data_IF_702380259606
#
_entry.id   IF_702380259606
#
_cell.length_a   1.000
_cell.length_b   1.000
_cell.length_c   1.000
_cell.angle_alpha   90.00
_cell.angle_beta   90.00
_cell.angle_gamma   90.00
#
_symmetry.space_group_name_H-M   'P 1'
#
loop_
_entity.id
_entity.type
_entity.pdbx_description
1 polymer ?
#
# COMPACT_ATOMS: atom_id res chain seq x y z
N UNK A 1 -40.81 6.32 21.35
CA UNK A 1 -40.12 6.54 20.14
C UNK A 1 -39.18 6.34 19.37
N UNK A 2 -38.79 5.15 19.11
CA UNK A 2 -38.01 4.84 18.35
C UNK A 2 -37.66 5.19 16.87
N UNK A 3 -37.06 6.01 16.57
CA UNK A 3 -36.60 7.24 15.52
C UNK A 3 -36.04 5.89 14.48
N UNK A 4 -37.06 5.17 13.50
CA UNK A 4 -36.69 4.50 12.64
C UNK A 4 -35.96 5.30 11.51
N UNK A 5 -34.32 5.61 11.79
CA UNK A 5 -33.37 5.92 10.81
C UNK A 5 -33.56 4.65 9.80
N UNK A 6 -34.29 4.81 8.45
CA UNK A 6 -33.98 3.86 7.50
C UNK A 6 -32.61 4.23 6.84
N UNK A 7 -31.61 3.33 6.95
CA UNK A 7 -30.47 3.43 6.29
C UNK A 7 -30.43 3.87 4.78
N UNK A 8 -29.92 5.15 4.53
CA UNK A 8 -30.07 5.60 2.70
C UNK A 8 -29.53 4.05 2.01
N UNK A 9 -29.81 3.56 1.37
CA UNK A 9 -29.15 2.50 0.20
C UNK A 9 -28.13 3.37 -0.25
N UNK A 10 -26.71 2.19 0.19
CA UNK A 10 -25.43 3.30 -0.05
C UNK A 10 -25.06 3.45 -1.88
N UNK A 11 -24.81 4.20 -2.10
CA UNK A 11 -24.17 4.52 -3.74
C UNK A 11 -23.91 3.05 -4.13
N UNK A 12 -24.17 2.62 -5.55
CA UNK A 12 -23.42 1.31 -5.90
C UNK A 12 -22.06 1.68 -5.78
N UNK A 13 -21.21 0.77 -5.49
CA UNK A 13 -20.08 0.45 -5.55
C UNK A 13 -19.34 0.59 -6.61
N UNK A 14 -17.94 1.07 -6.87
CA UNK A 14 -17.80 1.56 -8.13
C UNK A 14 -17.33 0.07 -9.03
N UNK A 15 -17.13 -1.01 -8.02
CA UNK A 15 -16.92 -2.11 -9.09
C UNK A 15 -18.62 -2.75 -9.28
N UNK A 16 -19.50 -2.44 -8.88
CA UNK A 16 -21.23 -2.55 -9.37
C UNK A 16 -21.33 -1.89 -10.60
N UNK A 17 -20.43 -0.33 -10.75
CA UNK A 17 -20.51 1.10 -11.54
C UNK A 17 -20.12 0.00 -13.07
N UNK A 18 -19.04 -0.68 -12.65
CA UNK A 18 -18.02 -1.14 -14.04
C UNK A 18 -18.28 -2.20 -14.47
N UNK A 19 -19.21 -3.00 -13.60
CA UNK A 19 -19.67 -4.11 -13.94
C UNK A 19 -18.95 -5.38 -13.66
N UNK A 20 -17.93 -5.02 -12.62
CA UNK A 20 -17.00 -6.16 -11.94
C UNK A 20 -17.56 -6.98 -10.90
N UNK A 21 -17.04 -7.93 -10.77
CA UNK A 21 -17.88 -9.70 -9.67
C UNK A 21 -17.34 -8.60 -8.63
N UNK A 22 -18.19 -8.75 -7.49
CA UNK A 22 -17.66 -7.62 -6.45
C UNK A 22 -17.12 -8.92 -5.19
N UNK A 23 -17.75 -10.08 -5.45
CA UNK A 23 -16.94 -11.38 -4.81
C UNK A 23 -15.47 -11.56 -5.08
N UNK A 24 -15.30 -11.69 -6.62
CA UNK A 24 -13.65 -11.84 -7.06
C UNK A 24 -12.94 -10.53 -6.63
N UNK A 25 -12.98 -9.09 -6.85
CA UNK A 25 -12.48 -8.29 -6.45
C UNK A 25 -12.26 -8.15 -5.00
N UNK A 26 -13.27 -8.83 -4.22
CA UNK A 26 -13.34 -8.98 -2.48
C UNK A 26 -12.15 -10.42 -1.82
N UNK A 27 -12.46 -11.46 -2.83
CA UNK A 27 -11.38 -12.29 -2.48
C UNK A 27 -9.95 -12.17 -2.89
N UNK A 28 -9.48 -11.21 -4.07
CA UNK A 28 -8.03 -10.88 -4.31
C UNK A 28 -8.23 -9.89 -3.09
N UNK A 29 -9.01 -9.10 -2.80
CA UNK A 29 -8.26 -7.98 -1.37
C UNK A 29 -8.12 -8.76 -0.32
N UNK A 30 -8.47 -10.12 -0.22
CA UNK A 30 -8.59 -10.72 1.33
C UNK A 30 -7.34 -11.48 1.06
N UNK A 31 -6.82 -12.04 -0.15
CA UNK A 31 -5.48 -13.17 -0.36
C UNK A 31 -4.61 -11.41 -0.04
N UNK A 32 -4.44 -10.64 -0.69
CA UNK A 32 -3.73 -9.40 -0.77
C UNK A 32 -3.05 -8.98 0.91
N UNK A 33 -4.76 -9.27 1.71
CA UNK A 33 -4.29 -8.83 3.25
C UNK A 33 -3.62 -10.14 3.89
N UNK A 34 -4.10 -11.02 3.59
CA UNK A 34 -3.08 -12.42 4.06
C UNK A 34 -1.44 -12.37 3.95
N UNK A 35 -1.80 -12.29 2.61
CA UNK A 35 0.62 -12.19 2.50
C UNK A 35 0.49 -10.63 3.18
N UNK A 36 -0.14 -9.94 3.64
CA UNK A 36 0.61 -9.30 3.96
C UNK A 36 0.52 -9.00 5.84
N UNK A 37 -0.50 -9.42 6.26
CA UNK A 37 -0.24 -10.67 7.81
C UNK A 37 0.61 -11.33 8.00
N UNK A 38 1.23 -12.09 6.88
CA UNK A 38 2.64 -12.92 6.73
C UNK A 38 3.73 -12.27 6.41
N UNK A 39 3.28 -10.94 6.13
CA UNK A 39 4.98 -10.35 5.92
C UNK A 39 5.81 -10.05 7.23
N UNK A 40 7.27 -10.45 6.67
CA UNK A 40 8.03 -10.25 7.77
C UNK A 40 7.92 -8.83 8.90
N UNK A 41 7.62 -7.71 8.69
CA UNK A 41 7.00 -6.42 8.81
C UNK A 41 5.94 -6.69 9.71
N UNK A 42 5.26 -7.15 9.16
CA UNK A 42 3.83 -7.55 10.20
C UNK A 42 4.24 -8.49 11.49
N UNK A 43 4.85 -9.19 11.13
CA UNK A 43 5.14 -10.33 12.35
C UNK A 43 6.04 -9.40 12.95
N UNK A 44 6.81 -9.14 12.60
CA UNK A 44 8.12 -7.95 13.29
C UNK A 44 7.52 -7.05 14.72
N UNK A 45 6.19 -6.26 14.24
CA UNK A 45 5.28 -5.77 14.73
C UNK A 45 4.30 -6.56 15.68
N UNK A 46 3.68 -7.37 15.67
CA UNK A 46 3.26 -8.49 16.20
C UNK A 46 4.49 -8.95 17.60
N UNK A 47 5.33 -9.40 16.88
CA UNK A 47 6.44 -9.53 18.23
C UNK A 47 6.97 -8.73 19.04
N UNK A 48 6.91 -7.27 18.44
CA UNK A 48 7.08 -6.59 19.15
C UNK A 48 6.01 -6.01 20.64
N UNK A 49 5.35 -5.87 19.62
CA UNK A 49 3.65 -5.79 20.68
C UNK A 49 3.43 -6.54 21.58
N UNK A 50 3.80 -7.59 21.32
CA UNK A 50 3.24 -8.90 22.23
C UNK A 50 4.56 -8.87 23.56
N UNK A 51 5.84 -8.21 23.06
CA UNK A 51 6.91 -7.94 24.29
C UNK A 51 6.43 -6.89 24.91
N UNK A 52 6.00 -6.18 24.82
CA UNK A 52 5.69 -4.63 25.56
C UNK A 52 6.03 -5.14 27.01
N UNK A 53 6.15 -4.57 27.94
CA UNK A 53 6.46 -4.84 29.23
C UNK A 53 5.11 -3.69 29.68
N UNK A 54 4.44 -3.16 31.09
CA UNK A 54 3.68 -2.45 31.22
C UNK A 54 4.10 -1.05 31.69
N UNK A 55 5.43 -1.13 31.42
CA UNK A 55 6.41 -0.16 31.63
C UNK A 55 6.40 0.34 30.17
N UNK A 56 6.52 -0.28 29.36
CA UNK A 56 6.86 0.57 27.76
C UNK A 56 5.36 0.70 27.09
N UNK A 57 4.41 0.08 27.88
CA UNK A 57 2.76 0.90 27.80
C UNK A 57 2.84 2.13 28.35
N UNK A 58 2.83 2.19 29.09
CA UNK A 58 2.61 3.55 29.88
C UNK A 58 3.91 4.53 28.95
N UNK A 59 5.24 4.47 28.90
CA UNK A 59 5.98 5.59 27.62
C UNK A 59 5.05 5.53 26.25
N UNK A 60 4.49 4.57 25.93
CA UNK A 60 3.82 5.21 24.91
C UNK A 60 2.60 5.75 25.26
N UNK A 61 1.92 5.75 25.96
CA UNK A 61 0.95 6.16 26.47
C UNK A 61 1.18 8.09 26.88
N UNK A 62 2.10 7.87 27.78
CA UNK A 62 2.66 9.40 27.63
C UNK A 62 2.90 9.70 26.32
N UNK A 63 3.96 9.45 25.62
CA UNK A 63 3.96 9.77 23.89
C UNK A 63 2.69 10.18 23.55
N UNK A 64 1.72 9.32 23.52
CA UNK A 64 0.33 9.16 23.22
C UNK A 64 -0.33 10.85 23.58
N UNK A 65 -0.08 11.04 24.83
CA UNK A 65 -0.61 12.56 25.44
C UNK A 65 0.11 13.84 24.88
N UNK A 66 1.43 13.34 25.12
CA UNK A 66 2.37 14.23 24.59
C UNK A 66 2.06 15.03 22.86
N UNK A 67 1.88 13.78 22.26
CA UNK A 67 1.22 14.11 20.85
C UNK A 67 -0.40 14.71 20.87
N UNK A 68 -0.87 14.47 21.30
CA UNK A 68 -2.17 14.92 21.90
C UNK A 68 -2.46 16.17 22.00
N UNK A 69 -1.73 16.87 22.72
CA UNK A 69 -1.38 18.51 23.31
C UNK A 69 -0.88 19.11 22.14
N UNK A 70 0.50 18.54 21.53
CA UNK A 70 0.92 19.47 20.15
C UNK A 70 0.36 19.68 19.49
N UNK A 71 -0.80 18.37 18.91
CA UNK A 71 -1.71 18.06 17.95
C UNK A 71 -3.08 18.85 18.34
N UNK A 72 -3.40 19.60 18.89
CA UNK A 72 -4.38 19.95 19.60
C UNK A 72 -5.15 21.21 18.45
N UNK A 73 -6.23 21.16 18.24
CA UNK A 73 -6.64 21.60 16.82
C UNK A 73 -6.94 23.25 16.88
N UNK A 74 -6.79 23.45 17.85
CA UNK A 74 -6.20 24.92 18.10
C UNK A 74 -4.50 25.22 17.30
N UNK A 75 -4.16 24.73 18.07
CA UNK A 75 -2.66 24.92 17.33
C UNK A 75 -1.99 24.49 16.31
N UNK A 76 -2.78 23.05 15.56
CA UNK A 76 -3.06 22.82 14.23
C UNK A 76 -3.58 24.26 13.38
N UNK A 77 -4.52 25.01 13.67
CA UNK A 77 -5.44 26.11 12.98
C UNK A 77 -4.57 27.04 13.05
N UNK A 78 -4.30 27.55 14.50
CA UNK A 78 -3.05 28.70 14.06
C UNK A 78 -1.53 28.68 13.24
N UNK A 79 -1.42 26.96 13.54
CA UNK A 79 0.16 27.29 12.55
C UNK A 79 0.04 27.47 10.77
N UNK A 80 -1.28 26.82 10.27
CA UNK A 80 -2.19 26.78 8.86
C UNK A 80 -3.51 26.68 8.88
N UNK A 81 -4.07 27.56 8.68
CA UNK A 81 -5.76 27.89 9.01
C UNK A 81 -6.73 27.13 7.94
N UNK A 82 -5.94 26.87 6.50
CA UNK A 82 -6.35 26.37 5.13
C UNK A 82 -5.91 25.40 4.51
N UNK A 83 -4.40 25.26 4.41
CA UNK A 83 -3.64 24.52 3.41
C UNK A 83 -3.51 23.12 4.11
N UNK A 84 -4.51 22.28 3.51
CA UNK A 84 -4.52 21.01 4.65
C UNK A 84 -3.15 20.31 4.34
N UNK A 85 -2.36 20.28 3.34
CA UNK A 85 -0.70 19.69 3.26
C UNK A 85 0.26 20.48 4.15
N UNK A 86 0.21 21.35 4.75
CA UNK A 86 0.96 22.51 4.97
C UNK A 86 0.36 21.64 7.16
N UNK A 87 -0.93 21.79 6.77
CA UNK A 87 -1.30 20.95 8.42
C UNK A 87 -0.45 19.49 8.45
N UNK A 88 -0.76 18.64 7.57
CA UNK A 88 -0.49 17.65 7.25
C UNK A 88 1.02 17.07 7.63
N UNK A 89 2.21 17.86 7.40
CA UNK A 89 3.62 18.09 7.37
C UNK A 89 3.78 18.48 8.76
N UNK A 90 2.71 19.69 9.55
CA UNK A 90 3.02 19.84 10.60
C UNK A 90 3.10 18.86 11.69
N UNK A 91 1.46 18.03 11.37
CA UNK A 91 1.38 16.64 12.26
C UNK A 91 2.65 15.52 11.91
N UNK A 92 3.14 15.41 11.21
CA UNK A 92 3.77 14.41 10.64
C UNK A 92 5.12 14.90 11.28
N UNK A 93 5.72 15.72 11.41
CA UNK A 93 6.89 16.53 12.14
C UNK A 93 7.04 16.90 13.92
N UNK A 94 5.42 17.00 14.39
CA UNK A 94 5.05 16.89 15.76
C UNK A 94 5.06 15.58 16.44
N UNK A 95 4.87 14.44 15.90
CA UNK A 95 4.69 13.24 15.70
C UNK A 95 5.89 12.20 15.59
N UNK A 96 7.04 13.02 14.85
CA UNK A 96 8.61 12.59 14.41
C UNK A 96 9.32 13.19 15.53
N UNK A 97 9.33 14.47 16.04
CA UNK A 97 9.43 14.80 17.50
C UNK A 97 9.03 14.18 18.48
N UNK A 98 8.51 13.71 19.13
CA UNK A 98 8.12 12.74 19.91
C UNK A 98 8.43 11.44 19.87
N UNK A 99 8.40 10.50 18.57
CA UNK A 99 8.93 9.65 18.58
C UNK A 99 10.37 9.37 18.72
N UNK A 100 10.82 10.80 17.98
CA UNK A 100 12.40 10.54 18.08
C UNK A 100 12.95 10.59 19.86
N UNK A 101 12.25 10.95 20.36
CA UNK A 101 12.49 10.97 22.13
C UNK A 101 12.06 9.80 22.57
N UNK A 102 11.96 8.65 22.23
CA UNK A 102 11.36 7.64 22.49
C UNK A 102 12.67 6.59 22.42
N UNK A 103 12.98 5.35 23.37
CA UNK A 103 14.15 4.50 23.29
C UNK A 103 13.69 3.05 23.60
N UNK A 104 14.46 2.27 23.40
CA UNK A 104 14.18 0.81 23.38
C UNK A 104 12.92 0.69 22.59
N UNK A 105 12.04 -0.77 23.13
CA UNK A 105 11.07 -1.24 22.90
C UNK A 105 9.93 -0.38 22.50
N UNK A 106 9.48 0.72 23.16
CA UNK A 106 8.76 1.71 22.33
C UNK A 106 9.14 2.13 20.95
N UNK A 107 10.09 2.55 21.35
CA UNK A 107 11.29 3.62 19.88
C UNK A 107 10.87 2.26 18.52
N UNK A 108 11.14 0.96 19.03
CA UNK A 108 10.75 0.03 17.99
C UNK A 108 10.05 -0.18 17.67
N UNK A 109 8.79 -0.39 18.60
CA UNK A 109 7.63 -0.91 18.12
C UNK A 109 6.54 0.38 16.85
N UNK A 110 6.87 1.70 17.63
CA UNK A 110 7.04 2.76 16.01
C UNK A 110 7.72 2.74 14.85
N UNK A 111 8.58 2.78 15.05
CA UNK A 111 9.13 2.67 13.72
C UNK A 111 8.73 1.05 13.15
N UNK A 112 8.22 0.29 13.73
CA UNK A 112 7.68 -1.28 12.86
C UNK A 112 6.05 -0.72 12.58
N UNK A 113 5.28 0.14 13.19
CA UNK A 113 4.44 0.43 12.75
C UNK A 113 4.64 1.31 11.53
N UNK A 114 5.08 2.64 11.67
CA UNK A 114 5.60 2.83 10.61
C UNK A 114 5.69 2.50 9.00
N UNK A 115 6.61 1.20 9.45
CA UNK A 115 6.67 0.45 8.54
C UNK A 115 5.46 -0.31 7.91
N UNK A 116 4.67 -0.40 9.31
CA UNK A 116 3.20 -1.29 8.68
C UNK A 116 2.24 -0.34 7.76
N UNK A 117 2.26 1.24 7.76
CA UNK A 117 1.35 2.08 7.74
C UNK A 117 1.93 2.34 6.08
N UNK A 118 3.08 2.38 5.87
CA UNK A 118 4.03 2.87 4.55
C UNK A 118 3.35 1.08 4.06
N UNK A 119 3.62 0.06 4.42
CA UNK A 119 3.10 -1.55 3.54
C UNK A 119 1.29 -1.26 3.37
N UNK A 120 0.50 -0.83 4.39
CA UNK A 120 -0.91 -0.39 3.71
C UNK A 120 -1.11 0.73 2.85
N UNK A 121 -0.62 1.72 3.24
CA UNK A 121 -0.46 3.14 1.94
C UNK A 121 -0.18 2.39 0.38
N UNK A 122 0.72 1.44 0.36
CA UNK A 122 1.33 0.87 -0.88
C UNK A 122 0.12 -0.16 -1.34
N UNK A 123 -0.39 -0.81 -0.67
CA UNK A 123 -1.61 -1.71 -0.82
C UNK A 123 -2.74 -0.77 -1.37
N UNK A 124 -3.10 0.05 -0.64
CA UNK A 124 -4.44 0.91 -0.83
C UNK A 124 -4.06 1.79 -2.03
N UNK A 125 -3.04 2.28 -2.07
CA UNK A 125 -2.74 3.16 -3.59
C UNK A 125 -2.40 2.16 -5.12
N UNK A 126 -1.66 1.35 -4.70
CA UNK A 126 -1.35 0.56 -5.60
C UNK A 126 -1.95 -0.56 -6.40
N UNK A 127 -2.43 -1.60 -5.42
CA UNK A 127 -3.14 -2.57 -5.70
C UNK A 127 -4.90 -2.34 -5.57
N UNK A 128 -5.38 -1.83 -4.16
CA UNK A 128 -6.51 -1.91 -4.26
C UNK A 128 -7.61 -1.03 -4.88
N UNK A 129 -6.61 0.08 -5.72
CA UNK A 129 -7.30 1.35 -6.72
C UNK A 129 -7.60 0.49 -7.65
N UNK A 130 -6.58 -0.31 -8.32
CA UNK A 130 -6.86 -1.59 -9.38
C UNK A 130 -7.51 -2.19 -9.38
N UNK A 131 -7.58 -3.29 -8.33
CA UNK A 131 -8.78 -4.05 -8.34
C UNK A 131 -10.23 -3.82 -8.10
N UNK A 132 -10.56 -2.33 -7.72
CA UNK A 132 -11.37 -1.42 -7.46
C UNK A 132 -12.01 -1.13 -9.47
N UNK A 133 -11.09 -0.30 -9.93
CA UNK A 133 -11.17 -0.21 -11.20
C UNK A 133 -11.00 -1.32 -12.64
N UNK A 134 -10.41 -2.32 -12.31
CA UNK A 134 -9.97 -3.25 -13.03
C UNK A 134 -10.58 -5.04 -13.05
N UNK A 135 -10.67 -4.97 -11.39
CA UNK A 135 -11.05 -6.57 -11.13
C UNK A 135 -10.05 -6.98 -10.79
N UNK A 136 -8.73 -6.83 -11.21
CA UNK A 136 -7.80 -7.96 -11.10
C UNK A 136 -6.16 -6.65 -11.03
N UNK A 137 -5.47 -7.54 -10.75
CA UNK A 137 -3.87 -7.35 -11.32
C UNK A 137 -3.35 -8.67 -12.37
N UNK A 138 -3.46 -7.50 -13.61
CA UNK A 138 -3.36 -8.43 -14.78
C UNK A 138 -1.84 -9.05 -14.79
N UNK A 139 -2.30 -10.51 -15.16
CA UNK A 139 -0.65 -11.61 -15.74
C UNK A 139 -0.40 -11.47 -16.63
N UNK A 140 1.04 -10.94 -17.13
CA UNK A 140 1.47 -10.54 -18.72
C UNK A 140 2.60 -11.77 -18.39
N UNK A 141 2.89 -11.99 -19.87
CA UNK A 141 3.71 -13.39 -20.12
C UNK A 141 5.18 -11.97 -20.40
N UNK A 142 5.97 -11.39 -19.80
CA UNK A 142 7.41 -10.97 -19.87
C UNK A 142 8.69 -11.54 -20.87
N UNK A 143 8.76 -10.71 -21.57
CA UNK A 143 10.37 -11.70 -22.53
C UNK A 143 11.31 -10.77 -21.70
N UNK A 144 12.59 -11.46 -22.05
CA UNK A 144 13.95 -10.53 -21.78
C UNK A 144 13.67 -9.62 -19.94
N UNK A 145 13.26 -10.99 -19.01
CA UNK A 145 13.45 -10.40 -17.88
C UNK A 145 14.66 -10.66 -17.36
N UNK A 146 15.14 -9.23 -16.65
CA UNK A 146 16.24 -8.91 -15.57
C UNK A 146 15.73 -8.54 -14.32
N UNK A 147 16.12 -8.88 -13.00
CA UNK A 147 16.07 -8.75 -12.05
C UNK A 147 17.24 -7.76 -11.15
N UNK A 148 17.07 -6.98 -10.16
CA UNK A 148 18.13 -6.62 -9.60
C UNK A 148 16.91 -6.51 -8.10
N UNK A 149 17.31 -7.43 -7.35
CA UNK A 149 16.76 -6.90 -6.01
C UNK A 149 15.21 -7.09 -6.25
N UNK A 150 14.37 -5.67 -5.77
CA UNK A 150 12.93 -5.33 -5.86
C UNK A 150 13.00 -4.32 -7.38
N UNK A 151 13.65 -4.49 -7.99
CA UNK A 151 13.51 -3.93 -9.75
C UNK A 151 13.43 -5.29 -10.21
N UNK A 152 12.57 -4.94 -11.69
CA UNK A 152 12.42 -5.66 -12.94
C UNK A 152 12.79 -4.87 -13.92
N UNK A 153 13.33 -5.36 -14.79
CA UNK A 153 13.35 -4.84 -16.21
C UNK A 153 12.69 -5.83 -17.50
N UNK A 154 11.79 -5.61 -18.13
CA UNK A 154 11.46 -6.88 -19.01
C UNK A 154 10.95 -6.11 -20.40
N UNK A 155 10.36 -6.97 -21.32
CA UNK A 155 9.94 -6.46 -22.23
C UNK A 155 8.29 -6.74 -22.51
N UNK A 156 7.33 -6.67 -23.16
CA UNK A 156 6.62 -6.94 -23.13
C UNK A 156 5.45 -6.92 -25.10
N UNK A 157 5.27 -8.18 -25.66
CA UNK A 157 4.90 -8.04 -26.67
C UNK A 157 3.21 -8.11 -26.72
N UNK A 158 2.28 -7.22 -26.36
CA UNK A 158 1.07 -7.32 -26.37
C UNK A 158 0.07 -5.99 -26.61
N UNK A 159 -1.32 -6.69 -26.46
CA UNK A 159 -2.24 -6.20 -26.92
C UNK A 159 -2.69 -5.18 -25.52
N UNK A 160 -2.75 -5.69 -24.46
CA UNK A 160 -2.69 -5.50 -23.41
C UNK A 160 -2.64 -4.18 -22.57
N UNK A 161 -3.10 -2.92 -22.58
CA UNK A 161 -2.56 -1.82 -22.47
C UNK A 161 -2.72 -1.53 -21.13
N UNK A 162 -1.30 -1.38 -20.94
CA UNK A 162 -0.79 -0.54 -19.42
C UNK A 162 -0.19 0.21 -19.11
N UNK A 163 0.00 1.03 -18.40
CA UNK A 163 0.91 2.58 -18.12
C UNK A 163 1.27 2.39 -16.96
N UNK A 164 2.81 3.32 -16.96
CA UNK A 164 3.28 3.52 -15.93
C UNK A 164 2.52 4.24 -14.71
N UNK A 165 2.42 3.76 -13.58
CA UNK A 165 1.48 3.72 -12.53
C UNK A 165 0.47 2.95 -12.39
N UNK A 166 0.64 2.21 -13.07
CA UNK A 166 -0.13 0.79 -12.95
C UNK A 166 0.57 -0.45 -12.85
N UNK A 167 -0.27 -1.86 -11.25
CA UNK A 167 0.37 -2.63 -11.13
C UNK A 167 0.25 -3.88 -11.95
N UNK A 168 1.47 -4.66 -12.27
CA UNK A 168 1.42 -6.55 -13.13
C UNK A 168 1.82 -7.24 -12.25
N UNK A 169 1.31 -8.47 -12.88
CA UNK A 169 1.85 -9.54 -12.45
C UNK A 169 3.07 -10.49 -13.54
N UNK A 170 4.23 -10.81 -13.30
CA UNK A 170 4.82 -11.02 -14.00
C UNK A 170 4.28 -12.77 -14.17
N UNK A 171 4.30 -13.15 -15.29
CA UNK A 171 4.50 -15.00 -15.37
C UNK A 171 5.99 -15.52 -15.84
N UNK A 172 6.25 -15.28 -14.78
CA UNK A 172 7.88 -15.70 -14.57
C UNK A 172 8.34 -16.25 -13.15
N UNK A 173 8.77 -17.65 -12.80
CA UNK A 173 9.02 -18.62 -11.93
C UNK A 173 10.04 -17.32 -11.11
N UNK A 174 11.02 -16.65 -11.34
CA UNK A 174 11.80 -16.10 -10.45
C UNK A 174 10.87 -14.43 -9.71
N UNK A 175 9.78 -14.24 -11.07
CA UNK A 175 9.44 -12.98 -10.15
C UNK A 175 8.01 -13.18 -9.69
N UNK A 176 7.85 -13.40 -8.59
CA UNK A 176 6.88 -13.55 -7.37
C UNK A 176 6.31 -12.20 -6.98
N UNK A 177 4.98 -11.83 -7.03
CA UNK A 177 4.41 -10.85 -6.53
C UNK A 177 4.08 -9.83 -7.46
N UNK A 178 3.32 -8.81 -7.27
CA UNK A 178 3.11 -7.77 -7.72
C UNK A 178 3.93 -6.69 -8.06
N UNK A 179 4.11 -6.08 -9.29
CA UNK A 179 5.42 -5.18 -9.99
C UNK A 179 4.30 -3.49 -10.18
N UNK A 180 4.61 -2.64 -9.59
CA UNK A 180 4.01 -1.24 -10.08
C UNK A 180 4.92 -1.03 -11.34
N UNK A 181 4.49 -0.56 -12.49
CA UNK A 181 5.57 -0.14 -13.66
C UNK A 181 5.92 1.79 -13.56
N UNK A 182 7.61 1.79 -13.64
CA UNK A 182 7.25 3.24 -12.98
C UNK A 182 8.35 3.73 -14.54
N UNK A 183 8.80 2.85 -15.23
CA UNK A 183 9.40 3.67 -16.97
C UNK A 183 8.78 2.40 -17.72
N UNK A 184 8.40 3.12 -18.83
CA UNK A 184 8.31 2.72 -20.10
C UNK A 184 9.26 3.25 -21.04
N UNK A 185 9.61 2.54 -22.31
CA UNK A 185 10.00 3.08 -23.42
C UNK A 185 9.79 2.18 -24.56
N UNK A 186 9.28 3.18 -25.70
CA UNK A 186 9.04 1.85 -26.79
C UNK A 186 9.89 2.60 -28.16
N UNK A 187 10.23 1.21 -28.19
CA UNK A 187 10.76 0.72 -29.24
C UNK A 187 9.88 0.63 -30.95
N UNK A 188 9.94 1.50 -31.36
CA UNK A 188 9.77 1.33 -32.78
C UNK A 188 10.14 0.96 -34.37
N UNK A 189 10.36 -0.68 -34.84
CA UNK A 189 11.20 -1.17 -35.46
C UNK A 189 10.16 -1.15 -36.67
N UNK A 190 11.06 -0.51 -37.64
CA UNK A 190 10.25 -0.61 -39.13
C UNK A 190 9.29 -2.16 -39.54
N UNK A 191 10.06 -3.41 -38.75
CA UNK A 191 9.73 -4.54 -38.87
C UNK A 191 8.97 -5.73 -37.60
N UNK A 192 9.77 -5.22 -36.83
CA UNK A 192 9.33 -6.36 -35.76
C UNK A 192 8.10 -5.92 -34.79
N UNK A 193 7.13 -5.09 -34.78
CA UNK A 193 5.86 -4.54 -34.16
C UNK A 193 6.50 -3.26 -33.00
N UNK A 194 5.41 -3.22 -32.23
CA UNK A 194 5.40 -2.13 -31.41
C UNK A 194 6.01 -3.02 -29.79
N UNK A 195 7.77 -2.78 -29.15
CA UNK A 195 8.21 -3.48 -28.23
C UNK A 195 8.12 -2.40 -27.37
N UNK A 196 7.26 -3.01 -26.14
CA UNK A 196 7.43 -1.65 -25.02
C UNK A 196 8.37 -2.67 -24.02
N UNK A 197 9.46 -1.87 -23.86
CA UNK A 197 10.70 -1.89 -22.37
C UNK A 197 10.05 -1.65 -21.23
N UNK A 198 9.90 -2.27 -20.17
CA UNK A 198 9.29 -1.89 -19.02
C UNK A 198 10.39 -1.67 -17.67
N UNK A 199 10.23 -0.91 -16.81
CA UNK A 199 11.18 -1.44 -15.58
C UNK A 199 10.05 -1.22 -14.29
N UNK A 200 10.12 -1.90 -13.26
CA UNK A 200 8.94 -1.66 -12.59
C UNK A 200 10.01 -2.38 -11.17
N UNK A 201 9.01 -1.76 -9.89
CA UNK A 201 9.68 -2.41 -8.65
C UNK A 201 8.50 -2.93 -8.13
N UNK A 202 9.17 -3.97 -7.64
CA UNK A 202 7.99 -5.25 -6.90
C UNK A 202 7.49 -4.53 -5.62
N UNK A 203 5.78 -4.28 -5.28
CA UNK A 203 5.07 -4.14 -4.44
C UNK A 203 5.59 -5.30 -3.22
N UNK A 204 6.03 -4.13 -2.14
CA UNK A 204 6.73 -5.07 -0.78
C UNK A 204 5.47 -6.11 -0.39
N UNK A 205 5.92 -7.39 0.20
CA UNK A 205 4.66 -8.33 0.91
C UNK A 205 3.70 -8.78 0.23
N UNK A 206 3.50 -8.51 -1.69
CA UNK A 206 2.89 -8.99 -2.61
C UNK A 206 3.17 -10.45 -3.04
N UNK A 207 4.38 -11.24 -2.50
CA UNK A 207 4.92 -12.68 -2.56
C UNK A 207 4.13 -13.70 -3.38
N UNK A 208 3.10 -13.64 -2.28
CA UNK A 208 2.21 -14.74 -1.99
C UNK A 208 0.74 -14.62 -1.99
N UNK A 209 0.59 -13.36 -2.42
CA UNK A 209 -1.15 -12.67 -2.55
C UNK A 209 -1.71 -12.98 -3.88
N UNK A 210 -1.24 -13.75 -4.50
CA UNK A 210 -1.70 -14.34 -5.97
C UNK A 210 -1.53 -15.73 -6.20
N UNK A 211 -1.14 -16.40 -5.53
CA UNK A 211 -0.74 -17.98 -5.71
C UNK A 211 -2.41 -18.44 -5.70
N UNK A 212 -2.68 -19.06 -7.15
CA UNK A 212 -3.62 -20.14 -7.46
C UNK A 212 -3.34 -21.19 -6.69
N UNK A 213 -4.85 -21.21 -5.43
CA UNK A 213 -4.51 -22.32 -4.78
C UNK A 213 -5.28 -23.53 -5.12
#
# INVERSE_FOLDING_TARGET
>A
MQANLQAEPAPPSVAVMLGLDSNEVLSTARDVVAAFTDSAEWQRYADLAAALTEQDRHVLDDARHRVGVLLNPRLVNAYEPARNERRNQYRRQRVAEVIAELNGRPKELADAFDAIDDLIDHALINIHGQLVVRGDIPLIQPTNVALDGPQASFEHEGDTPFNVGESVRLDDPLAAGAYLINGMSFNFGQLEGLKTRCTAQRLPATENAFQVS
#
